data_IF_448046418192
#
_entry.id   IF_448046418192
#
_cell.length_a   1.000
_cell.length_b   1.000
_cell.length_c   1.000
_cell.angle_alpha   90.00
_cell.angle_beta   90.00
_cell.angle_gamma   90.00
#
_symmetry.space_group_name_H-M   'P 1'
#
loop_
_entity.id
_entity.type
_entity.pdbx_description
1 polymer ?
#
# COMPACT_ATOMS: atom_id res chain seq x y z
N UNK A 1 60.62 -82.80 -9.73
CA UNK A 1 61.41 -81.55 -10.53
C UNK A 1 59.75 -80.77 -11.37
N UNK A 2 59.04 -79.80 -11.14
CA UNK A 2 57.79 -79.56 -11.42
C UNK A 2 57.93 -77.60 -11.73
N UNK A 3 57.89 -77.44 -13.12
CA UNK A 3 57.88 -76.32 -13.71
C UNK A 3 56.34 -75.80 -13.33
N UNK A 4 55.78 -74.66 -12.74
CA UNK A 4 54.91 -74.06 -12.79
C UNK A 4 54.92 -73.01 -13.16
N UNK A 5 54.19 -73.03 -14.56
CA UNK A 5 54.15 -71.43 -15.34
C UNK A 5 52.77 -70.59 -14.84
N UNK A 6 53.50 -69.74 -14.64
CA UNK A 6 52.38 -68.73 -14.37
C UNK A 6 52.37 -67.35 -15.62
N UNK A 7 50.62 -67.43 -15.73
CA UNK A 7 50.45 -66.62 -17.11
C UNK A 7 50.24 -65.16 -15.85
N UNK A 8 50.55 -64.14 -16.70
CA UNK A 8 49.67 -63.11 -16.08
C UNK A 8 48.98 -62.30 -17.35
N UNK A 9 47.56 -62.49 -16.90
CA UNK A 9 46.73 -61.63 -17.61
C UNK A 9 46.69 -60.36 -17.09
N UNK A 10 46.55 -59.75 -18.42
CA UNK A 10 47.11 -58.14 -18.67
C UNK A 10 45.40 -57.80 -18.57
N UNK A 11 44.85 -57.36 -17.23
CA UNK A 11 43.64 -56.76 -17.56
C UNK A 11 43.90 -55.34 -17.77
N UNK A 12 42.93 -54.50 -19.23
CA UNK A 12 43.17 -53.15 -19.55
C UNK A 12 41.84 -52.48 -18.76
N UNK A 13 41.84 -51.71 -18.36
CA UNK A 13 41.26 -50.71 -17.27
C UNK A 13 40.08 -49.88 -18.37
N UNK A 14 38.83 -50.69 -18.15
CA UNK A 14 37.57 -49.91 -18.63
C UNK A 14 37.87 -48.22 -17.98
N UNK A 15 37.90 -47.76 -18.83
CA UNK A 15 37.58 -46.15 -18.83
C UNK A 15 36.12 -46.09 -18.88
N UNK A 16 35.51 -46.07 -17.87
CA UNK A 16 34.21 -45.02 -17.44
C UNK A 16 34.05 -43.72 -17.71
N UNK A 17 33.59 -43.13 -18.55
CA UNK A 17 32.97 -41.87 -19.35
C UNK A 17 32.76 -41.19 -17.59
N UNK A 18 33.03 -40.13 -17.83
CA UNK A 18 32.40 -39.31 -16.71
C UNK A 18 30.88 -39.46 -16.56
N UNK A 19 30.11 -39.49 -16.22
CA UNK A 19 28.45 -38.71 -16.47
C UNK A 19 28.27 -37.18 -17.10
N UNK A 20 28.06 -36.66 -17.61
CA UNK A 20 28.31 -35.63 -18.26
C UNK A 20 27.59 -34.46 -17.38
N UNK A 21 28.36 -33.36 -17.06
CA UNK A 21 27.69 -32.30 -15.86
C UNK A 21 26.53 -31.75 -15.99
N UNK A 22 25.81 -31.79 -14.69
CA UNK A 22 24.76 -31.34 -14.91
C UNK A 22 24.54 -30.24 -15.20
N UNK A 23 23.30 -29.56 -16.37
CA UNK A 23 23.34 -28.69 -16.99
C UNK A 23 23.02 -27.59 -15.96
N UNK A 24 23.61 -26.53 -16.39
CA UNK A 24 23.47 -25.36 -15.29
C UNK A 24 21.86 -25.12 -15.57
N UNK A 25 21.13 -24.98 -13.92
CA UNK A 25 19.90 -24.15 -14.11
C UNK A 25 19.86 -23.60 -15.52
N UNK A 26 18.34 -23.50 -15.73
CA UNK A 26 17.58 -22.49 -17.11
C UNK A 26 17.94 -21.54 -16.12
N UNK A 27 18.19 -19.99 -16.88
CA UNK A 27 18.35 -18.78 -16.05
C UNK A 27 16.70 -18.60 -16.52
N UNK A 28 16.27 -17.10 -16.40
CA UNK A 28 14.98 -16.76 -15.78
C UNK A 28 14.40 -16.88 -17.20
N UNK A 29 15.68 -16.50 -18.30
CA UNK A 29 14.94 -16.45 -19.89
C UNK A 29 14.60 -17.34 -20.81
N UNK A 30 15.91 -18.75 -20.13
CA UNK A 30 14.55 -20.02 -20.81
C UNK A 30 13.62 -20.36 -19.93
N UNK A 31 13.09 -20.25 -18.91
CA UNK A 31 12.02 -20.55 -18.28
C UNK A 31 10.98 -19.34 -18.63
N UNK A 32 11.47 -18.25 -19.36
CA UNK A 32 10.42 -17.07 -19.88
C UNK A 32 9.80 -17.89 -21.40
N UNK A 33 11.11 -18.18 -21.78
CA UNK A 33 11.13 -18.45 -23.36
C UNK A 33 10.18 -20.13 -23.11
N UNK A 34 10.50 -21.20 -22.52
CA UNK A 34 9.54 -22.04 -22.58
C UNK A 34 8.21 -22.11 -22.13
N UNK A 35 7.55 -20.90 -21.42
CA UNK A 35 6.45 -20.64 -20.94
C UNK A 35 5.83 -20.11 -21.62
N UNK A 36 6.85 -19.41 -23.13
CA UNK A 36 6.00 -18.99 -24.08
C UNK A 36 5.66 -17.00 -23.31
N UNK A 37 6.43 -16.70 -22.63
CA UNK A 37 5.85 -15.64 -22.02
C UNK A 37 7.50 -14.52 -22.19
N UNK A 38 7.47 -13.05 -22.03
CA UNK A 38 8.73 -12.10 -21.66
C UNK A 38 8.59 -11.07 -20.89
N UNK A 39 9.82 -11.15 -20.30
CA UNK A 39 9.64 -10.24 -19.10
C UNK A 39 9.62 -8.59 -19.56
N UNK A 40 8.42 -7.72 -18.72
CA UNK A 40 8.24 -6.54 -18.91
C UNK A 40 8.94 -5.77 -17.67
N UNK A 41 9.26 -6.31 -16.88
CA UNK A 41 10.36 -5.97 -15.35
C UNK A 41 11.28 -7.32 -14.88
N UNK A 42 11.90 -6.42 -14.53
CA UNK A 42 12.96 -7.50 -14.04
C UNK A 42 13.83 -6.48 -12.74
N UNK A 43 14.04 -7.47 -11.75
CA UNK A 43 14.82 -6.74 -11.11
C UNK A 43 15.59 -7.67 -9.83
N UNK A 44 16.91 -7.67 -9.61
CA UNK A 44 18.27 -8.37 -9.13
C UNK A 44 18.46 -7.83 -7.88
N UNK A 45 18.85 -8.84 -6.87
CA UNK A 45 19.52 -8.83 -5.84
C UNK A 45 19.77 -9.69 -4.89
N UNK A 46 21.52 -9.74 -5.46
CA UNK A 46 22.10 -11.43 -4.77
C UNK A 46 22.06 -12.09 -5.48
N UNK A 47 21.64 -13.74 -4.94
CA UNK A 47 20.76 -14.80 -5.24
C UNK A 47 19.83 -14.26 -6.43
N UNK A 48 19.00 -13.67 -6.33
CA UNK A 48 17.63 -13.53 -6.46
C UNK A 48 17.24 -12.38 -7.71
N UNK A 49 16.40 -13.08 -8.57
CA UNK A 49 15.86 -12.38 -9.45
C UNK A 49 14.13 -12.26 -9.36
N UNK A 50 13.68 -11.10 -9.34
CA UNK A 50 12.18 -11.25 -9.68
C UNK A 50 11.62 -10.36 -10.55
N UNK A 51 10.76 -11.45 -11.30
CA UNK A 51 10.52 -11.02 -13.13
C UNK A 51 9.01 -10.75 -12.76
N UNK A 52 8.47 -9.47 -13.80
CA UNK A 52 7.09 -9.74 -14.11
C UNK A 52 7.02 -10.28 -15.66
N UNK A 53 6.56 -11.36 -15.47
CA UNK A 53 6.49 -12.27 -16.65
C UNK A 53 4.43 -12.27 -17.77
N UNK A 54 4.55 -11.55 -18.76
CA UNK A 54 3.31 -10.96 -19.42
C UNK A 54 3.85 -12.11 -20.75
N UNK A 55 2.51 -12.93 -21.17
CA UNK A 55 2.40 -13.57 -22.49
C UNK A 55 2.94 -12.89 -23.43
N UNK A 56 3.87 -13.72 -24.36
CA UNK A 56 4.65 -12.94 -25.56
C UNK A 56 3.48 -12.22 -26.58
N UNK A 57 3.69 -11.49 -27.04
CA UNK A 57 2.57 -10.87 -27.76
C UNK A 57 1.42 -10.43 -27.69
N UNK A 58 1.08 -10.48 -26.09
CA UNK A 58 -0.43 -10.08 -26.17
C UNK A 58 -0.61 -8.59 -26.12
N UNK A 59 -1.57 -8.41 -26.82
CA UNK A 59 -1.87 -7.08 -27.23
C UNK A 59 -2.60 -6.21 -26.32
N UNK A 60 -2.76 -6.60 -25.75
CA UNK A 60 -3.86 -6.02 -24.24
C UNK A 60 -3.82 -6.29 -23.35
N UNK A 61 -4.37 -5.77 -22.29
CA UNK A 61 -4.21 -6.63 -20.59
C UNK A 61 -4.77 -7.36 -19.85
N UNK A 62 -5.55 -7.88 -20.74
CA UNK A 62 -6.97 -9.00 -20.47
C UNK A 62 -5.91 -10.46 -21.19
N UNK A 63 -5.33 -10.10 -21.94
CA UNK A 63 -4.17 -10.88 -23.31
C UNK A 63 -2.87 -11.53 -22.24
N UNK A 64 -2.91 -10.29 -21.53
CA UNK A 64 -1.16 -10.61 -21.09
C UNK A 64 -0.75 -11.23 -20.17
N UNK A 65 -1.99 -11.77 -18.89
CA UNK A 65 -1.90 -12.45 -18.15
C UNK A 65 -0.54 -12.43 -17.03
N UNK A 66 -0.67 -11.15 -16.81
CA UNK A 66 0.57 -10.80 -16.01
C UNK A 66 0.87 -11.58 -14.59
N UNK A 67 2.10 -11.92 -13.94
CA UNK A 67 2.44 -12.69 -13.67
C UNK A 67 3.70 -12.53 -12.95
N UNK A 68 4.27 -12.59 -11.29
CA UNK A 68 5.31 -12.68 -10.64
C UNK A 68 5.97 -13.48 -10.27
N UNK A 69 7.34 -14.20 -11.24
CA UNK A 69 7.98 -15.16 -10.65
C UNK A 69 9.49 -14.50 -9.70
N UNK A 70 9.98 -15.49 -9.18
CA UNK A 70 11.04 -14.91 -7.82
C UNK A 70 12.01 -16.54 -8.32
N UNK A 71 13.06 -15.63 -8.51
CA UNK A 71 14.06 -17.44 -8.69
C UNK A 71 14.99 -16.68 -7.99
N UNK A 72 16.14 -18.00 -7.31
CA UNK A 72 16.92 -18.30 -6.65
C UNK A 72 17.95 -18.82 -7.33
N UNK A 73 19.12 -18.27 -7.83
CA UNK A 73 20.41 -19.09 -8.39
C UNK A 73 19.92 -20.01 -9.59
N UNK A 74 19.51 -19.27 -10.49
CA UNK A 74 18.89 -19.37 -12.03
C UNK A 74 17.41 -20.32 -11.39
N UNK A 75 16.79 -20.55 -10.32
CA UNK A 75 15.61 -21.69 -10.47
C UNK A 75 14.14 -20.90 -9.75
N UNK A 76 13.11 -21.46 -10.45
CA UNK A 76 12.05 -20.12 -9.90
C UNK A 76 11.71 -20.92 -8.77
N UNK A 77 11.97 -20.01 -7.47
CA UNK A 77 11.73 -20.83 -6.20
C UNK A 77 10.49 -20.31 -5.76
N UNK A 78 9.47 -18.84 -6.69
CA UNK A 78 8.13 -18.87 -6.23
C UNK A 78 7.35 -18.20 -7.63
N UNK A 79 6.61 -18.52 -7.73
CA UNK A 79 5.48 -17.54 -8.60
C UNK A 79 4.04 -16.96 -7.90
N UNK A 80 3.63 -15.87 -8.67
CA UNK A 80 2.37 -15.67 -8.45
C UNK A 80 1.40 -16.46 -8.61
N UNK A 81 0.25 -16.61 -8.19
CA UNK A 81 -1.12 -17.58 -8.46
C UNK A 81 -2.68 -17.35 -7.90
N UNK A 82 -3.48 -16.93 -8.57
CA UNK A 82 -4.71 -16.49 -8.04
C UNK A 82 -4.98 -16.85 -6.63
N UNK A 83 -4.79 -17.77 -6.15
CA UNK A 83 -4.93 -18.23 -4.29
C UNK A 83 -4.33 -17.27 -3.56
N UNK A 84 -3.00 -17.06 -4.13
CA UNK A 84 -2.28 -16.11 -2.99
C UNK A 84 -2.37 -14.43 -3.55
N UNK A 85 -2.98 -13.96 -4.28
CA UNK A 85 -3.78 -12.76 -4.29
C UNK A 85 -4.78 -12.83 -4.01
N UNK A 86 -4.83 -11.56 -3.32
CA UNK A 86 -5.95 -10.82 -2.31
C UNK A 86 -6.80 -10.97 -3.25
N UNK A 87 -6.93 -10.42 -4.12
CA UNK A 87 -7.33 -9.52 -5.64
C UNK A 87 -6.96 -9.72 -6.59
N UNK A 88 -7.86 -10.49 -7.94
CA UNK A 88 -7.22 -10.54 -9.29
C UNK A 88 -6.42 -9.24 -9.54
N UNK A 89 -5.42 -9.00 -10.24
CA UNK A 89 -4.53 -8.35 -10.96
C UNK A 89 -4.42 -8.48 -12.26
N UNK A 90 -4.45 -7.66 -13.29
CA UNK A 90 -4.08 -7.35 -14.82
C UNK A 90 -2.94 -6.61 -15.05
N UNK A 91 -1.90 -6.16 -14.36
CA UNK A 91 -0.97 -5.34 -14.16
C UNK A 91 -0.28 -5.83 -13.07
N UNK A 92 0.89 -5.91 -13.38
CA UNK A 92 2.33 -5.84 -12.13
C UNK A 92 3.05 -4.83 -12.40
N UNK A 93 3.70 -4.29 -11.05
CA UNK A 93 5.00 -3.14 -10.71
C UNK A 93 5.81 -3.96 -9.84
N UNK A 94 7.15 -4.28 -10.31
CA UNK A 94 7.78 -4.22 -9.23
C UNK A 94 8.58 -3.08 -8.32
N UNK A 95 8.27 -2.35 -7.49
CA UNK A 95 8.50 -1.88 -6.96
C UNK A 95 10.54 -2.28 -5.51
N UNK A 96 10.70 -3.06 -5.41
CA UNK A 96 11.93 -2.86 -4.84
C UNK A 96 12.36 -4.66 -4.90
N UNK A 97 13.23 -5.11 -4.24
CA UNK A 97 13.59 -5.94 -4.26
C UNK A 97 15.40 -6.42 -4.00
N UNK A 98 15.17 -6.95 -2.65
CA UNK A 98 16.62 -6.81 -1.76
C UNK A 98 16.60 -6.08 -0.08
N UNK A 99 15.44 -5.10 -0.13
CA UNK A 99 14.96 -4.32 1.17
C UNK A 99 14.68 -4.58 2.42
N UNK A 100 15.15 -4.14 3.20
CA UNK A 100 14.63 -4.76 4.32
C UNK A 100 13.05 -3.50 4.92
N UNK A 101 12.02 -3.71 4.49
CA UNK A 101 11.11 -3.56 5.15
C UNK A 101 10.27 -2.91 6.29
N UNK A 102 10.48 -4.34 7.08
CA UNK A 102 9.85 -4.77 8.31
C UNK A 102 11.01 -4.76 9.32
N UNK A 103 11.99 -4.24 9.02
CA UNK A 103 13.75 -4.19 10.14
C UNK A 103 14.40 -5.53 10.64
N UNK A 104 13.98 -7.04 9.79
CA UNK A 104 14.01 -7.75 10.24
C UNK A 104 15.47 -8.03 9.77
N UNK A 105 16.24 -7.31 9.03
CA UNK A 105 17.37 -7.52 8.56
C UNK A 105 17.51 -8.70 7.49
N UNK A 106 16.29 -8.62 6.93
CA UNK A 106 15.98 -9.48 5.93
C UNK A 106 15.34 -9.36 4.59
N UNK A 107 16.13 -9.60 3.46
CA UNK A 107 15.76 -9.15 2.13
C UNK A 107 14.36 -8.99 1.89
N UNK A 108 13.41 -8.21 1.40
CA UNK A 108 12.52 -8.84 0.77
C UNK A 108 11.75 -7.73 -0.47
N UNK A 109 11.11 -8.43 -1.40
CA UNK A 109 10.15 -8.37 -2.71
C UNK A 109 8.96 -7.53 -2.01
N UNK A 110 8.75 -6.20 -3.19
CA UNK A 110 7.74 -5.82 -2.55
C UNK A 110 7.39 -5.67 -4.29
N UNK A 111 6.19 -5.44 -4.40
CA UNK A 111 5.41 -5.33 -6.07
C UNK A 111 3.87 -4.70 -5.32
N UNK A 112 2.93 -3.97 -6.87
CA UNK A 112 2.02 -4.19 -6.28
C UNK A 112 1.13 -5.08 -7.68
N UNK A 113 -0.15 -5.36 -7.26
CA UNK A 113 -1.02 -5.43 -8.58
C UNK A 113 -2.56 -4.71 -8.84
N UNK A 114 -2.26 -4.43 -9.77
CA UNK A 114 -3.52 -3.10 -10.51
C UNK A 114 -4.74 -3.87 -11.04
N UNK A 115 -5.90 -4.29 -10.46
CA UNK A 115 -7.13 -5.09 -10.86
C UNK A 115 -7.35 -4.45 -11.92
N UNK A 116 -7.43 -3.32 -12.29
CA UNK A 116 -8.04 -2.47 -13.63
C UNK A 116 -9.33 -2.04 -13.67
N UNK A 117 -9.72 -0.74 -14.43
CA UNK A 117 -10.64 -0.01 -14.43
C UNK A 117 -10.27 1.13 -13.49
N UNK A 118 -11.55 2.24 -13.63
CA UNK A 118 -11.55 3.55 -13.29
C UNK A 118 -11.83 3.82 -12.00
N UNK A 119 -12.44 3.01 -11.22
CA UNK A 119 -12.18 2.79 -9.61
C UNK A 119 -11.68 1.55 -8.79
N UNK A 120 -10.47 1.15 -9.58
CA UNK A 120 -10.04 0.06 -9.48
C UNK A 120 -8.78 -0.02 -8.82
N UNK A 121 -8.65 -0.89 -7.90
CA UNK A 121 -7.78 -1.32 -7.14
C UNK A 121 -6.10 -1.43 -7.35
N UNK A 122 -5.52 -0.93 -6.56
CA UNK A 122 -3.77 -1.27 -6.18
C UNK A 122 -4.02 -1.95 -4.68
N UNK A 123 -3.22 -2.97 -4.78
CA UNK A 123 -2.85 -3.87 -3.39
C UNK A 123 -1.40 -4.50 -3.72
N UNK A 124 -0.88 -3.97 -2.23
CA UNK A 124 0.70 -3.91 -2.36
C UNK A 124 0.78 -5.03 -1.69
N UNK A 125 1.72 -5.96 -1.80
CA UNK A 125 2.74 -7.08 -1.56
C UNK A 125 3.83 -6.95 -1.15
N UNK A 126 4.21 -7.55 0.08
CA UNK A 126 5.48 -7.58 0.65
C UNK A 126 6.06 -9.39 1.21
N UNK A 127 7.11 -9.38 0.45
CA UNK A 127 7.19 -10.83 0.47
C UNK A 127 8.74 -11.17 1.44
N UNK A 128 8.94 -12.18 2.03
CA UNK A 128 10.13 -12.47 2.33
C UNK A 128 10.96 -13.35 1.28
N UNK A 129 12.08 -13.18 1.17
CA UNK A 129 13.13 -13.61 0.50
C UNK A 129 13.50 -15.62 1.06
N UNK A 130 14.01 -14.89 2.28
CA UNK A 130 15.02 -16.23 3.11
C UNK A 130 13.71 -16.54 4.32
N UNK A 131 14.17 -17.65 4.90
CA UNK A 131 14.19 -18.74 4.16
C UNK A 131 13.89 -19.61 3.20
N UNK A 132 12.54 -18.84 3.30
CA UNK A 132 11.67 -19.27 1.71
C UNK A 132 10.89 -18.30 1.43
N UNK A 133 10.52 -17.71 -0.07
CA UNK A 133 9.81 -16.55 -0.36
C UNK A 133 7.83 -17.01 0.06
N UNK A 134 7.89 -15.97 0.89
CA UNK A 134 6.41 -16.19 1.71
C UNK A 134 5.91 -14.63 1.52
N UNK A 135 5.17 -14.90 1.40
CA UNK A 135 3.68 -13.40 1.71
C UNK A 135 3.90 -13.30 3.26
N UNK A 136 4.42 -11.84 3.50
CA UNK A 136 4.73 -10.61 4.68
C UNK A 136 3.51 -10.21 4.88
N UNK A 137 3.14 -9.55 3.98
CA UNK A 137 2.28 -8.32 4.45
C UNK A 137 1.57 -8.33 2.88
N UNK A 138 -0.13 -7.88 3.24
CA UNK A 138 -0.48 -6.97 1.95
C UNK A 138 -1.30 -5.85 2.43
N UNK A 139 -1.45 -5.08 1.68
CA UNK A 139 -2.10 -3.66 1.89
C UNK A 139 -3.22 -3.83 0.38
N UNK A 140 -4.69 -3.64 0.89
CA UNK A 140 -5.38 -3.42 -0.32
C UNK A 140 -5.60 -1.43 -0.69
N UNK A 141 -4.80 -1.21 -1.34
CA UNK A 141 -4.80 0.49 -1.29
C UNK A 141 -5.58 0.87 -2.21
N UNK A 142 -6.57 0.15 -2.57
CA UNK A 142 -8.01 0.59 -3.39
C UNK A 142 -7.74 1.55 -4.18
N UNK A 143 -8.27 2.76 -4.60
CA UNK A 143 -8.76 3.83 -5.26
C UNK A 143 -7.30 4.95 -5.30
N UNK A 144 -7.27 4.68 -4.02
CA UNK A 144 -5.94 5.67 -4.12
C UNK A 144 -4.17 5.17 -4.26
N UNK A 145 -4.47 4.12 -4.49
CA UNK A 145 -3.12 3.88 -4.55
C UNK A 145 -1.77 3.51 -3.61
N UNK A 146 -1.03 3.67 -3.25
CA UNK A 146 0.22 4.05 -2.65
C UNK A 146 1.62 3.79 -3.40
N UNK A 147 2.75 4.50 -2.77
CA UNK A 147 4.25 5.15 -3.55
C UNK A 147 4.81 3.79 -3.21
N UNK A 148 5.60 4.25 -3.73
CA UNK A 148 7.04 3.24 -2.83
C UNK A 148 7.27 3.08 -1.68
N UNK A 149 8.03 2.50 -1.18
CA UNK A 149 8.28 2.69 0.20
C UNK A 149 10.04 3.43 0.32
N UNK A 150 10.25 4.85 1.66
CA UNK A 150 11.50 5.70 0.91
C UNK A 150 11.69 5.41 2.37
N UNK A 151 12.99 5.85 2.41
CA UNK A 151 13.82 5.91 3.60
C UNK A 151 13.98 7.22 4.13
N UNK A 152 13.51 7.04 5.64
CA UNK A 152 13.69 8.57 6.25
C UNK A 152 15.21 8.15 7.19
N UNK A 153 15.95 9.16 7.34
CA UNK A 153 16.86 9.20 7.88
C UNK A 153 16.47 8.97 9.35
N UNK A 154 17.77 8.00 10.14
CA UNK A 154 17.17 7.87 11.72
C UNK A 154 16.49 6.82 11.89
N UNK A 155 15.84 6.42 10.48
CA UNK A 155 14.71 5.24 11.10
C UNK A 155 15.34 3.65 10.57
N UNK A 156 14.75 2.48 11.29
CA UNK A 156 15.29 1.59 10.63
C UNK A 156 13.77 0.52 9.24
N UNK A 157 13.19 0.94 9.71
CA UNK A 157 12.15 0.81 8.68
C UNK A 157 11.81 1.61 7.48
N UNK A 158 11.99 2.02 6.66
CA UNK A 158 11.03 2.67 5.28
C UNK A 158 9.95 2.78 5.79
N UNK A 159 9.37 4.17 4.99
CA UNK A 159 7.41 4.02 5.23
C UNK A 159 7.26 4.13 3.55
N UNK A 160 5.43 3.77 3.60
CA UNK A 160 4.79 4.20 2.35
C UNK A 160 3.96 5.03 2.80
N UNK A 161 3.83 6.34 1.66
CA UNK A 161 2.67 7.07 1.67
C UNK A 161 1.66 6.86 1.02
N UNK A 162 0.31 6.77 1.50
CA UNK A 162 -0.67 6.27 1.22
C UNK A 162 -1.57 7.06 1.82
N UNK A 163 -3.01 7.08 1.37
CA UNK A 163 -4.26 7.07 1.81
C UNK A 163 -5.28 6.35 2.15
N UNK A 164 -6.57 6.91 2.68
CA UNK A 164 -7.73 6.26 3.22
C UNK A 164 -8.84 6.23 2.30
N UNK A 165 -9.70 5.27 1.70
CA UNK A 165 -10.53 5.49 0.50
C UNK A 165 -11.80 4.96 1.22
N UNK A 166 -11.65 4.54 2.70
CA UNK A 166 -12.84 4.38 3.26
C UNK A 166 -14.30 5.16 3.44
N UNK A 167 -14.38 6.42 3.33
CA UNK A 167 -15.18 7.49 3.12
C UNK A 167 -15.54 7.89 1.83
N UNK A 168 -14.77 7.14 0.30
CA UNK A 168 -14.93 7.46 -0.45
C UNK A 168 -16.46 7.31 -0.73
N UNK A 169 -16.89 8.65 -1.99
CA UNK A 169 -18.31 8.39 -2.53
C UNK A 169 -19.37 8.56 -1.64
N UNK A 170 -19.05 8.53 0.00
CA UNK A 170 -19.85 8.94 1.30
C UNK A 170 -20.15 10.39 1.30
N UNK A 171 -19.96 11.34 1.19
CA UNK A 171 -19.75 12.36 1.39
C UNK A 171 -20.09 13.50 0.45
N UNK A 172 -18.91 13.31 -0.78
CA UNK A 172 -19.17 13.40 -2.21
C UNK A 172 -19.18 12.67 -2.90
N UNK A 173 -19.00 13.22 -4.23
CA UNK A 173 -18.94 11.93 -6.10
C UNK A 173 -16.94 11.89 -5.83
N UNK A 174 -16.57 10.60 -5.91
CA UNK A 174 -15.47 10.42 -6.15
C UNK A 174 -14.19 11.21 -5.88
N UNK A 175 -14.38 12.22 -7.17
CA UNK A 175 -13.53 13.29 -7.66
C UNK A 175 -13.66 14.17 -6.76
N UNK A 176 -14.37 14.54 -5.40
CA UNK A 176 -14.55 15.24 -4.52
C UNK A 176 -14.41 14.75 -3.08
N UNK A 177 -14.01 13.52 -3.16
CA UNK A 177 -13.80 12.72 -2.29
C UNK A 177 -12.52 13.12 -1.27
N UNK A 178 -12.66 13.17 0.03
CA UNK A 178 -11.37 13.41 0.56
C UNK A 178 -10.30 12.59 1.33
N UNK A 179 -9.40 11.98 0.63
CA UNK A 179 -8.64 10.61 1.34
C UNK A 179 -7.64 11.07 2.50
N UNK A 180 -7.94 10.98 3.78
CA UNK A 180 -6.83 10.76 5.13
C UNK A 180 -5.54 10.61 4.87
N UNK A 181 -4.81 11.79 4.78
CA UNK A 181 -3.04 11.10 4.34
C UNK A 181 -2.79 9.70 5.78
N UNK A 182 -2.38 8.70 5.01
CA UNK A 182 -1.98 7.64 5.91
C UNK A 182 -0.40 7.28 5.59
N UNK A 183 0.85 7.33 6.98
CA UNK A 183 2.12 6.79 6.37
C UNK A 183 1.96 5.39 7.01
N UNK A 184 2.52 4.86 6.00
CA UNK A 184 2.39 2.67 6.76
C UNK A 184 4.10 2.69 7.01
N UNK A 185 4.04 1.90 7.61
CA UNK A 185 5.16 0.65 7.67
C UNK A 185 4.74 -0.93 7.68
N UNK A 186 5.55 -1.79 7.52
CA UNK A 186 5.64 -3.13 7.93
C UNK A 186 6.06 -3.21 9.06
N UNK A 187 5.13 -4.35 9.86
CA UNK A 187 5.57 -4.43 11.08
C UNK A 187 6.24 -5.80 11.26
N UNK A 188 6.72 -6.19 11.75
CA UNK A 188 7.66 -7.46 12.21
C UNK A 188 6.64 -8.68 12.03
N UNK A 189 5.62 -8.60 12.31
CA UNK A 189 4.38 -9.22 12.09
C UNK A 189 3.96 -9.58 10.72
N UNK A 190 4.20 -8.81 9.88
CA UNK A 190 3.48 -9.19 8.72
C UNK A 190 2.11 -8.23 8.33
N UNK A 191 2.09 -7.13 9.14
CA UNK A 191 1.00 -6.20 8.87
C UNK A 191 1.41 -5.01 8.55
N UNK A 192 1.01 -4.32 7.56
CA UNK A 192 1.18 -3.22 7.31
C UNK A 192 0.51 -2.12 8.30
N UNK A 193 0.55 -0.96 8.71
CA UNK A 193 0.14 -0.16 9.72
C UNK A 193 0.95 0.96 9.66
N UNK A 194 0.12 1.97 10.61
CA UNK A 194 0.87 3.05 10.79
C UNK A 194 1.97 3.85 11.38
N UNK A 195 2.84 4.38 11.09
CA UNK A 195 3.77 4.72 11.60
C UNK A 195 3.61 6.02 12.06
N UNK A 196 2.89 5.29 13.45
CA UNK A 196 2.47 6.03 14.46
C UNK A 196 3.08 7.64 14.51
N UNK A 197 4.26 7.60 14.87
CA UNK A 197 5.48 8.62 15.28
C UNK A 197 5.18 9.82 14.16
N UNK A 198 5.00 9.15 12.80
CA UNK A 198 5.07 9.95 11.71
C UNK A 198 3.74 10.70 11.14
N UNK A 199 2.57 10.39 12.05
CA UNK A 199 1.10 10.56 11.72
C UNK A 199 0.74 11.53 13.03
N UNK A 200 0.83 10.80 14.42
CA UNK A 200 0.67 11.63 15.52
C UNK A 200 0.93 13.13 15.54
N UNK A 201 0.49 14.35 15.35
CA UNK A 201 0.87 15.68 15.82
C UNK A 201 0.96 15.69 17.49
N UNK A 202 1.32 17.22 16.99
CA UNK A 202 2.04 17.60 18.86
C UNK A 202 0.74 18.27 19.47
N UNK A 203 -0.27 19.00 18.59
CA UNK A 203 -1.44 19.88 18.79
C UNK A 203 -2.59 19.25 17.93
N UNK A 204 -3.70 19.63 18.33
CA UNK A 204 -4.87 19.28 16.91
C UNK A 204 -5.14 20.03 15.72
N UNK A 205 -4.74 19.76 14.94
CA UNK A 205 -4.86 20.73 13.34
C UNK A 205 -3.28 20.96 13.08
N UNK A 206 -2.05 20.14 13.55
CA UNK A 206 -1.17 20.75 13.56
C UNK A 206 -0.44 19.64 11.95
N UNK A 207 0.57 19.78 11.08
CA UNK A 207 1.34 19.08 10.32
C UNK A 207 1.71 17.89 10.84
N UNK A 208 1.36 16.61 10.52
CA UNK A 208 1.92 15.38 11.01
C UNK A 208 3.53 15.39 10.62
N UNK A 209 4.22 14.82 11.55
CA UNK A 209 6.07 14.71 11.68
C UNK A 209 6.45 14.78 10.28
N UNK A 210 5.83 13.97 9.73
CA UNK A 210 6.04 13.57 8.36
C UNK A 210 6.14 14.45 7.31
N UNK A 211 5.47 15.47 7.57
CA UNK A 211 5.60 16.40 6.80
C UNK A 211 6.56 17.41 7.10
N UNK A 212 7.57 17.90 7.95
CA UNK A 212 9.09 18.14 7.69
C UNK A 212 10.10 17.37 7.47
N UNK A 213 9.29 16.04 6.80
CA UNK A 213 10.86 15.40 6.16
C UNK A 213 11.46 16.06 5.07
N UNK A 214 12.48 16.13 4.43
CA UNK A 214 12.81 16.75 2.99
C UNK A 214 12.84 15.37 2.11
N UNK A 215 12.76 14.40 2.60
CA UNK A 215 12.57 13.32 1.46
C UNK A 215 11.13 13.02 0.92
N UNK A 216 10.03 13.35 2.22
CA UNK A 216 8.85 13.40 2.31
C UNK A 216 8.21 14.30 1.55
N UNK A 217 8.45 15.85 1.68
CA UNK A 217 8.29 17.01 0.87
C UNK A 217 8.31 17.13 -0.44
N UNK A 218 9.40 16.18 -0.73
CA UNK A 218 9.70 16.12 -2.72
C UNK A 218 8.62 15.28 -3.02
N UNK A 219 8.19 14.63 -2.82
CA UNK A 219 7.09 14.13 -2.90
C UNK A 219 5.76 14.82 -3.29
N UNK A 220 5.07 15.05 -4.44
CA UNK A 220 4.18 16.24 -4.93
C UNK A 220 2.34 16.11 -4.24
N UNK A 221 2.27 14.98 -4.05
CA UNK A 221 1.08 14.56 -3.42
C UNK A 221 0.91 14.33 -1.77
N UNK A 222 2.03 14.38 -1.55
CA UNK A 222 2.50 14.66 -0.06
C UNK A 222 2.81 15.69 0.52
N UNK A 223 3.84 17.03 -0.42
CA UNK A 223 3.45 17.78 -0.03
C UNK A 223 2.52 18.58 -0.14
N UNK A 224 1.28 18.48 -0.77
CA UNK A 224 0.00 18.90 -1.50
C UNK A 224 -0.78 18.70 0.07
N UNK A 225 -0.85 16.99 0.34
CA UNK A 225 -1.88 16.75 1.27
C UNK A 225 -1.13 17.59 2.74
N UNK A 226 0.23 17.87 3.25
CA UNK A 226 1.09 18.74 4.15
C UNK A 226 0.72 20.23 4.32
N UNK A 227 -0.07 20.66 2.85
CA UNK A 227 0.11 22.19 2.65
C UNK A 227 -1.45 21.99 3.14
N UNK A 228 -2.23 20.95 3.37
CA UNK A 228 -3.53 21.48 3.91
C UNK A 228 -3.89 21.65 5.40
N UNK A 229 -2.29 21.61 6.22
CA UNK A 229 -2.24 21.98 7.43
C UNK A 229 -1.69 23.19 7.88
N UNK A 230 -1.59 24.38 6.39
CA UNK A 230 -1.24 25.34 6.64
C UNK A 230 -2.38 26.51 7.08
N UNK A 231 -1.87 27.01 8.38
CA UNK A 231 -2.82 27.68 9.07
C UNK A 231 -3.86 28.63 8.25
N UNK A 232 -3.37 29.66 7.38
CA UNK A 232 -4.14 30.34 6.75
C UNK A 232 -5.47 29.21 5.72
N UNK A 233 -4.97 28.70 4.82
CA UNK A 233 -5.88 27.51 3.70
C UNK A 233 -6.76 26.69 5.00
N UNK A 234 -6.11 26.50 5.84
CA UNK A 234 -7.21 25.68 7.24
C UNK A 234 -8.42 26.30 7.63
N UNK A 235 -7.93 28.37 8.29
CA UNK A 235 -8.67 28.65 8.43
C UNK A 235 -9.73 29.18 7.59
N UNK A 236 -9.52 29.66 6.09
CA UNK A 236 -10.01 30.11 5.14
C UNK A 236 -11.56 29.09 5.01
N UNK A 237 -11.15 27.67 4.46
CA UNK A 237 -12.13 26.51 4.91
C UNK A 237 -13.11 26.35 5.84
N UNK A 238 -12.54 26.64 7.16
CA UNK A 238 -13.45 26.94 8.08
C UNK A 238 -14.76 28.30 8.61
N UNK A 239 -13.83 28.77 7.93
CA UNK A 239 -14.78 30.29 7.39
C UNK A 239 -15.86 29.89 6.63
N UNK A 240 -15.27 28.96 5.20
CA UNK A 240 -16.41 28.75 4.07
C UNK A 240 -17.02 27.34 4.72
N UNK A 241 -17.12 26.86 5.42
CA UNK A 241 -17.85 25.56 6.22
C UNK A 241 -18.87 26.22 6.69
N UNK A 242 -18.39 26.70 7.23
CA UNK A 242 -19.27 27.89 8.45
C UNK A 242 -20.62 28.77 7.90
N UNK A 243 -20.21 29.55 6.67
CA UNK A 243 -20.73 30.03 6.09
C UNK A 243 -21.53 29.30 5.23
N UNK A 244 -21.58 28.17 4.68
CA UNK A 244 -22.23 27.18 3.69
C UNK A 244 -23.49 26.63 4.83
N UNK A 245 -22.86 26.51 5.96
CA UNK A 245 -23.90 25.54 7.00
C UNK A 245 -24.42 26.38 7.78
N UNK A 246 -24.61 27.92 7.49
CA UNK A 246 -25.65 29.05 8.04
C UNK A 246 -26.35 29.22 6.51
N UNK A 247 -25.64 29.17 5.40
CA UNK A 247 -26.83 29.69 4.32
C UNK A 247 -27.76 28.14 4.07
N UNK A 248 -27.83 27.38 4.22
CA UNK A 248 -28.09 25.64 3.95
C UNK A 248 -29.66 25.84 5.44
N UNK A 249 -28.96 26.17 6.42
CA UNK A 249 -29.90 26.78 7.26
C UNK A 249 -30.67 27.54 7.27
N UNK A 250 -30.45 28.87 6.58
CA UNK A 250 -31.12 30.26 6.59
C UNK A 250 -32.39 30.00 5.47
N UNK A 251 -31.93 29.02 4.36
CA UNK A 251 -32.71 29.04 3.00
C UNK A 251 -33.86 28.29 2.86
N UNK A 252 -33.94 27.30 4.34
CA UNK A 252 -34.98 26.22 4.78
C UNK A 252 -35.15 26.26 5.89
N UNK A 253 -36.73 25.90 5.78
CA UNK A 253 -37.25 25.62 7.57
C UNK A 253 -36.81 23.94 7.80
N UNK A 254 -36.33 24.47 8.86
CA UNK A 254 -35.88 22.93 9.96
C UNK A 254 -36.05 21.89 9.51
N UNK A 255 -37.81 21.55 9.46
CA UNK A 255 -38.19 20.13 9.09
C UNK A 255 -38.58 19.93 7.46
N UNK A 256 -37.57 20.85 6.53
CA UNK A 256 -37.14 20.40 4.84
C UNK A 256 -35.68 20.21 4.59
N UNK A 257 -35.15 20.18 5.74
CA UNK A 257 -33.74 20.23 5.32
C UNK A 257 -33.31 18.95 5.03
N UNK A 258 -32.65 18.10 4.33
CA UNK A 258 -32.39 16.60 4.06
C UNK A 258 -30.70 16.55 3.71
N UNK A 259 -30.27 15.34 3.66
CA UNK A 259 -29.10 15.36 2.95
C UNK A 259 -28.38 15.76 2.00
N UNK A 260 -28.99 15.48 0.83
CA UNK A 260 -28.88 15.89 -0.29
C UNK A 260 -28.44 17.60 -0.56
N UNK A 261 -28.83 18.52 0.49
CA UNK A 261 -28.87 19.76 0.19
C UNK A 261 -27.75 20.09 0.62
N UNK A 262 -26.60 19.08 1.71
CA UNK A 262 -25.77 19.89 2.28
C UNK A 262 -24.55 18.66 1.36
N UNK A 263 -24.89 17.83 0.49
CA UNK A 263 -24.11 16.66 -0.23
C UNK A 263 -23.96 17.59 -1.54
N UNK A 264 -24.75 18.11 -1.64
CA UNK A 264 -24.80 19.12 -3.08
C UNK A 264 -24.11 20.63 -3.18
N UNK A 265 -23.49 21.17 -2.20
CA UNK A 265 -22.70 21.82 -2.13
C UNK A 265 -21.56 21.54 -1.57
N UNK A 266 -21.01 20.67 -1.05
CA UNK A 266 -20.17 19.95 -0.78
C UNK A 266 -19.16 20.17 0.49
N UNK A 267 -20.17 20.54 1.61
CA UNK A 267 -20.08 20.91 2.96
C UNK A 267 -19.91 19.98 3.61
N UNK A 268 -20.67 18.29 3.47
CA UNK A 268 -20.29 17.20 4.31
C UNK A 268 -18.68 17.06 3.72
N UNK A 269 -18.10 16.52 2.68
CA UNK A 269 -16.60 16.50 2.35
C UNK A 269 -15.82 17.32 2.71
N UNK A 270 -16.12 18.71 2.75
CA UNK A 270 -15.48 19.48 3.41
C UNK A 270 -15.04 19.05 5.29
N UNK A 271 -16.61 19.06 5.84
CA UNK A 271 -16.55 18.83 7.22
C UNK A 271 -15.92 16.93 7.43
N UNK A 272 -16.01 16.15 6.60
CA UNK A 272 -15.35 15.28 6.82
C UNK A 272 -13.86 15.12 6.63
N UNK A 273 -13.63 15.78 5.72
CA UNK A 273 -11.93 16.09 5.58
C UNK A 273 -11.47 16.90 6.57
N UNK A 274 -11.92 17.67 7.65
CA UNK A 274 -11.56 18.24 8.84
C UNK A 274 -11.43 17.59 9.81
N UNK A 275 -12.62 16.49 10.23
CA UNK A 275 -12.69 15.52 11.18
C UNK A 275 -12.05 14.38 11.38
N UNK A 276 -11.30 13.88 10.05
CA UNK A 276 -10.73 13.02 9.13
C UNK A 276 -9.16 13.79 9.83
N UNK A 277 -8.82 14.85 9.60
CA UNK A 277 -7.71 15.48 9.77
C UNK A 277 -7.21 15.14 11.02
N UNK A 278 -8.42 15.76 12.14
CA UNK A 278 -8.23 15.22 13.56
C UNK A 278 -7.94 13.85 13.86
N UNK A 279 -8.60 13.08 13.22
CA UNK A 279 -8.72 11.72 13.83
C UNK A 279 -7.46 11.05 13.65
N UNK A 280 -6.48 11.30 12.30
CA UNK A 280 -5.65 10.55 11.79
C UNK A 280 -4.26 11.16 12.29
N UNK A 281 -4.66 12.04 13.21
CA UNK A 281 -3.39 12.51 13.75
C UNK A 281 -3.21 12.50 15.15
N UNK A 282 -4.68 11.61 15.70
CA UNK A 282 -4.50 11.64 17.55
C UNK A 282 -5.36 12.60 17.95
N UNK A 283 -5.91 13.49 17.19
CA UNK A 283 -7.21 14.19 17.92
C UNK A 283 -8.83 14.10 17.68
N UNK A 284 -9.45 13.26 17.46
CA UNK A 284 -10.48 13.01 17.39
C UNK A 284 -11.66 13.52 18.57
N UNK A 285 -11.59 13.79 19.43
CA UNK A 285 -12.09 14.70 20.18
C UNK A 285 -11.95 15.98 20.17
N UNK A 286 -10.86 15.98 19.81
CA UNK A 286 -10.65 18.01 19.21
C UNK A 286 -11.31 18.43 17.80
N UNK A 287 -11.50 17.06 16.87
CA UNK A 287 -12.05 17.13 15.60
C UNK A 287 -13.49 17.17 16.42
N UNK A 288 -14.28 16.56 16.91
CA UNK A 288 -15.76 16.92 17.71
C UNK A 288 -15.62 18.34 18.59
N UNK A 289 -14.74 18.73 19.28
CA UNK A 289 -15.11 20.09 19.61
C UNK A 289 -15.00 21.42 18.35
N UNK A 290 -14.09 21.17 17.74
CA UNK A 290 -14.06 21.73 16.05
C UNK A 290 -15.52 21.54 15.45
N UNK A 291 -16.02 20.83 15.38
CA UNK A 291 -17.30 20.88 14.84
C UNK A 291 -18.50 21.31 15.60
N UNK A 292 -18.42 20.86 16.77
CA UNK A 292 -19.38 21.64 17.69
C UNK A 292 -19.14 23.14 17.42
N UNK A 293 -18.21 23.81 16.93
CA UNK A 293 -17.81 25.26 16.79
C UNK A 293 -18.51 25.83 15.40
N UNK A 294 -18.20 24.49 14.56
CA UNK A 294 -18.74 25.33 12.71
C UNK A 294 -20.29 24.66 12.57
N UNK A 295 -20.38 23.27 13.15
CA UNK A 295 -22.14 23.07 13.33
C UNK A 295 -22.90 22.84 14.17
N UNK A 296 -23.05 24.02 15.08
CA UNK A 296 -23.67 24.19 16.55
C UNK A 296 -25.15 23.29 16.62
N UNK A 297 -25.52 22.74 17.81
CA UNK A 297 -26.88 22.39 17.84
C UNK A 297 -27.03 21.28 17.41
N UNK A 298 -28.24 20.18 17.53
CA UNK A 298 -28.35 18.99 17.19
C UNK A 298 -29.35 19.30 16.40
N UNK A 299 -28.64 19.18 14.93
CA UNK A 299 -28.97 19.08 13.53
C UNK A 299 -28.93 17.61 13.26
N UNK A 300 -30.45 16.95 12.66
CA UNK A 300 -30.57 15.70 12.33
C UNK A 300 -29.66 14.89 11.80
N UNK A 301 -29.31 16.10 10.21
CA UNK A 301 -28.06 15.64 9.54
C UNK A 301 -26.25 15.55 9.66
N UNK A 302 -26.50 16.39 11.05
CA UNK A 302 -25.53 16.10 11.57
C UNK A 302 -24.94 14.83 12.33
N UNK A 303 -25.93 14.46 13.08
CA UNK A 303 -26.28 13.04 13.44
C UNK A 303 -26.00 12.27 12.92
N UNK A 304 -26.80 11.92 11.60
CA UNK A 304 -26.34 11.11 10.45
C UNK A 304 -25.20 11.27 9.48
N UNK A 305 -24.90 12.27 9.86
CA UNK A 305 -23.24 12.83 9.51
C UNK A 305 -22.06 11.98 10.37
N UNK A 306 -22.40 12.03 11.52
CA UNK A 306 -21.28 11.12 12.25
C UNK A 306 -21.67 9.82 12.03
N UNK A 307 -22.91 9.12 11.94
CA UNK A 307 -22.63 7.53 12.15
C UNK A 307 -22.35 7.39 10.95
N UNK A 308 -22.43 8.12 10.07
CA UNK A 308 -21.89 7.16 8.55
C UNK A 308 -19.80 7.65 8.27
N UNK A 309 -19.63 8.84 9.58
CA UNK A 309 -18.44 9.16 9.34
C UNK A 309 -17.65 7.86 10.14
N UNK A 310 -18.43 7.98 11.44
CA UNK A 310 -17.79 6.01 12.45
C UNK A 310 -17.91 5.20 11.28
N UNK A 311 -19.11 4.86 10.97
CA UNK A 311 -18.69 3.65 9.85
C UNK A 311 -18.13 3.39 8.59
N UNK A 312 -18.22 4.43 8.12
CA UNK A 312 -16.57 4.68 7.38
C UNK A 312 -15.00 4.69 7.94
N UNK A 313 -15.08 5.06 9.03
CA UNK A 313 -13.99 4.62 9.85
C UNK A 313 -13.68 3.72 10.14
N UNK A 314 -14.89 2.77 10.75
CA UNK A 314 -14.79 1.16 11.29
C UNK A 314 -14.64 0.38 9.86
N UNK A 315 -14.98 0.47 8.77
CA UNK A 315 -14.70 -0.01 7.65
C UNK A 315 -12.90 0.25 6.81
N UNK A 316 -12.15 1.15 7.26
CA UNK A 316 -11.06 1.15 7.07
C UNK A 316 -9.97 -0.32 7.43
N UNK A 317 -9.24 -0.38 6.98
CA UNK A 317 -8.17 -1.26 6.46
C UNK A 317 -7.15 -0.74 7.81
N UNK A 318 -7.40 -0.05 8.54
CA UNK A 318 -6.21 0.74 9.40
C UNK A 318 -7.48 0.95 10.81
N UNK A 319 -8.94 0.43 11.24
CA UNK A 319 -9.83 1.21 11.67
C UNK A 319 -8.96 0.69 13.70
N UNK A 320 -8.30 -0.34 13.89
CA UNK A 320 -7.55 -0.89 14.73
C UNK A 320 -6.47 0.13 14.99
N UNK A 321 -5.70 0.76 13.86
CA UNK A 321 -4.74 1.42 14.03
C UNK A 321 -5.26 3.29 14.68
N UNK A 322 -6.35 3.65 13.70
CA UNK A 322 -7.22 4.38 14.57
C UNK A 322 -7.43 4.91 15.70
N UNK A 323 -8.21 3.66 16.17
CA UNK A 323 -8.25 3.50 17.94
C UNK A 323 -7.01 3.69 18.77
N UNK A 324 -6.27 2.77 18.08
CA UNK A 324 -5.08 2.97 18.82
C UNK A 324 -4.27 4.28 18.83
N UNK A 325 -4.37 5.14 18.13
CA UNK A 325 -3.63 6.11 17.48
C UNK A 325 -4.91 7.60 18.67
N UNK A 326 -5.88 7.27 18.65
CA UNK A 326 -6.77 8.16 19.57
C UNK A 326 -6.77 8.22 20.90
N UNK A 327 -6.35 6.62 21.08
CA UNK A 327 -6.38 6.16 22.77
C UNK A 327 -4.67 6.59 24.02
N UNK A 328 -3.29 6.76 23.28
CA UNK A 328 -2.34 6.97 23.12
C UNK A 328 -1.75 8.33 23.46
N UNK A 329 -2.05 8.78 24.75
CA UNK A 329 -1.79 10.12 25.53
C UNK A 329 -0.40 10.26 25.99
N UNK A 330 0.72 9.85 25.64
CA UNK A 330 1.84 9.63 26.21
C UNK A 330 2.28 11.43 25.90
#
# INVERSE_FOLDING_TARGET
MRKILLVLALASPLVQAAPPAPAAPPDSKAWLEAEGLEASATKEFQEFEAVVARVKGAKDAASAQERVAVFAKGRVVWQSNAKELVEPAVKFTLHSLGRDLDGSGQPQLHFSGFSGGAHCCTTHYVYKLKPQVKRHAVYPARNVGGTDFMDLPGRKTPIMISADDSSATVFAPYSNSYFPLVVLEVSPKGKFQFAADLMRTRLPGMPPPVCAQPAATANPWLKERCGEFAGAKRKTRTSEIQAKLKEIKSSRSADKIKWDDYYATGVLSAVAAEMNRHAYTGYGAAGMNWLETVWPGNDTVKVAFLEKLRETRAKSAFSEELRLLATDTR
#
